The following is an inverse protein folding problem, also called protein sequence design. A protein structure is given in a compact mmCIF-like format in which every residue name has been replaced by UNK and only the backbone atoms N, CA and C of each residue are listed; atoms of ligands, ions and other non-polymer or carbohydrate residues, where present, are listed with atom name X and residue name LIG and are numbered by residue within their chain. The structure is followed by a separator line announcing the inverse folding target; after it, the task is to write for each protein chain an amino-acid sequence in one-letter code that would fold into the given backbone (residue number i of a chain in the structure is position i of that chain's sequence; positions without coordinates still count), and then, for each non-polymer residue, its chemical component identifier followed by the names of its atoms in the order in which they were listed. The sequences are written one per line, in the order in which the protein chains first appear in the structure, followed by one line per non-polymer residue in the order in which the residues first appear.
data_IF_286202743169
#
_entry.id   IF_286202743169
#
_cell.length_a   1.000
_cell.length_b   1.000
_cell.length_c   1.000
_cell.angle_alpha   90.00
_cell.angle_beta   90.00
_cell.angle_gamma   90.00
#
_symmetry.space_group_name_H-M   'P 1'
#
loop_
_entity.id
_entity.type
_entity.pdbx_description
1 polymer ?
#
# COMPACT_ATOMS: atom_id res chain seq x y z
N UNK A 1 1.17 27.94 19.66
CA UNK A 1 1.69 26.56 19.43
C UNK A 1 2.02 27.39 17.52
N UNK A 2 3.44 26.59 17.21
CA UNK A 2 3.14 27.35 15.97
C UNK A 2 2.42 26.39 14.98
N UNK A 3 2.00 27.23 13.85
CA UNK A 3 1.32 26.95 13.02
C UNK A 3 1.49 25.39 12.46
N UNK A 4 3.06 25.22 12.25
CA UNK A 4 3.51 23.84 11.87
C UNK A 4 2.95 22.88 12.88
N UNK A 5 2.96 22.92 14.32
CA UNK A 5 2.20 22.05 15.33
C UNK A 5 1.05 21.65 15.14
N UNK A 6 0.25 22.54 15.23
CA UNK A 6 -1.43 22.72 14.80
C UNK A 6 -1.74 21.83 13.90
N UNK A 7 -0.88 21.96 12.35
CA UNK A 7 -1.07 21.31 11.01
C UNK A 7 -0.68 19.96 11.36
N UNK A 8 0.61 19.41 11.75
CA UNK A 8 0.85 17.84 12.21
C UNK A 8 -0.37 17.29 13.30
N UNK A 9 -0.73 17.84 14.30
CA UNK A 9 -1.95 17.12 15.09
C UNK A 9 -2.83 17.33 14.61
N UNK A 10 -3.26 18.35 13.48
CA UNK A 10 -4.75 17.89 12.48
C UNK A 10 -4.51 16.69 11.73
N UNK A 11 -3.22 16.55 10.81
CA UNK A 11 -2.84 15.60 10.40
C UNK A 11 -3.05 14.31 10.82
N UNK A 12 -2.44 13.72 12.31
CA UNK A 12 -2.42 13.00 13.28
C UNK A 12 -3.48 12.41 13.46
N UNK A 13 -4.76 13.36 13.47
CA UNK A 13 -5.84 13.34 14.00
C UNK A 13 -6.72 12.66 12.95
N UNK A 14 -7.00 13.50 11.65
CA UNK A 14 -6.85 12.16 10.67
C UNK A 14 -6.99 10.90 10.00
N UNK A 15 -5.81 10.82 10.70
CA UNK A 15 -5.56 10.01 10.11
C UNK A 15 -5.82 8.31 10.89
N UNK A 16 -5.84 9.01 12.24
CA UNK A 16 -6.60 8.17 13.12
C UNK A 16 -7.97 7.91 13.22
N UNK A 17 -8.66 8.83 12.62
CA UNK A 17 -10.29 9.23 12.63
C UNK A 17 -10.51 8.25 11.04
N UNK A 18 -9.69 8.26 10.16
CA UNK A 18 -9.57 7.49 9.26
C UNK A 18 -9.51 5.91 9.46
N UNK A 19 -8.53 5.48 10.23
CA UNK A 19 -7.85 4.37 10.76
C UNK A 19 -8.72 3.72 11.31
N UNK A 20 -9.73 4.40 12.21
CA UNK A 20 -10.67 4.10 13.23
C UNK A 20 -12.03 3.14 12.30
N UNK A 21 -12.37 4.42 11.16
CA UNK A 21 -13.39 4.28 10.53
C UNK A 21 -13.19 3.24 9.13
N UNK A 22 -12.14 3.10 8.57
CA UNK A 22 -11.51 1.74 8.39
C UNK A 22 -11.53 1.02 8.90
N UNK A 23 -11.61 0.81 9.75
CA UNK A 23 -11.12 -0.39 10.63
C UNK A 23 -12.92 -0.77 11.10
N UNK A 24 -13.54 -0.47 11.63
CA UNK A 24 -15.38 -0.50 11.88
C UNK A 24 -16.34 -0.56 10.66
N UNK A 25 -15.27 -0.08 9.53
CA UNK A 25 -16.47 0.09 8.23
C UNK A 25 -16.66 -1.21 7.76
N UNK A 26 -17.97 -1.21 7.51
CA UNK A 26 -18.46 -2.46 6.26
C UNK A 26 -18.71 -1.99 4.65
N UNK A 27 -18.90 -2.72 4.18
CA UNK A 27 -19.46 -2.36 2.82
C UNK A 27 -20.94 -2.42 2.35
N UNK A 28 -21.64 -2.03 1.47
CA UNK A 28 -22.86 -2.55 1.21
C UNK A 28 -23.44 -4.03 0.90
N UNK A 29 -22.55 -4.66 1.55
CA UNK A 29 -23.10 -6.05 1.83
C UNK A 29 -23.16 -6.63 3.02
N UNK A 30 -22.25 -6.03 4.16
CA UNK A 30 -22.08 -5.98 5.16
C UNK A 30 -20.66 -6.52 5.75
N UNK A 31 -19.73 -6.46 4.93
CA UNK A 31 -18.46 -7.46 4.90
C UNK A 31 -17.30 -6.35 5.37
N UNK A 32 -16.47 -6.72 6.19
CA UNK A 32 -15.71 -6.09 6.51
C UNK A 32 -14.90 -5.20 5.92
N UNK A 33 -14.60 -4.04 5.85
CA UNK A 33 -13.52 -3.43 4.48
C UNK A 33 -11.93 -3.72 4.78
N UNK A 34 -11.86 -4.27 6.14
CA UNK A 34 -10.19 -4.94 6.17
C UNK A 34 -10.04 -6.29 5.26
N UNK A 35 -11.04 -7.32 5.52
CA UNK A 35 -10.80 -8.27 4.54
C UNK A 35 -10.46 -8.10 3.23
N UNK A 36 -9.40 -8.34 2.41
CA UNK A 36 -8.59 -8.90 1.34
C UNK A 36 -9.91 -9.29 0.35
N UNK A 37 -10.64 -8.78 -0.41
CA UNK A 37 -11.90 -9.14 -1.52
C UNK A 37 -11.44 -8.81 -3.05
N UNK A 38 -12.13 -9.46 -3.60
CA UNK A 38 -11.42 -9.39 -5.08
C UNK A 38 -10.53 -9.74 -6.02
N UNK A 39 -9.72 -9.13 -6.45
CA UNK A 39 -7.93 -9.25 -6.53
C UNK A 39 -7.35 -9.59 -5.99
N UNK A 40 -7.35 -8.01 -4.41
CA UNK A 40 -6.85 -8.03 -3.39
C UNK A 40 -6.28 -9.35 -2.54
N UNK A 41 -7.55 -10.44 -2.81
CA UNK A 41 -7.30 -11.54 -2.05
C UNK A 41 -5.94 -12.52 -2.18
N UNK A 42 -5.70 -12.41 -3.99
CA UNK A 42 -4.82 -13.39 -4.30
C UNK A 42 -3.73 -12.86 -4.46
N UNK A 43 -3.41 -11.00 -4.27
CA UNK A 43 -2.14 -10.79 -3.81
C UNK A 43 -1.85 -11.37 -2.45
N UNK A 44 -2.88 -11.01 -1.20
CA UNK A 44 -2.30 -11.14 -0.14
C UNK A 44 -2.27 -12.74 0.08
N UNK A 45 -2.92 -13.81 -0.36
CA UNK A 45 -2.51 -14.91 0.16
C UNK A 45 -1.27 -15.70 -0.01
N UNK A 46 -0.07 -14.70 -1.04
CA UNK A 46 1.37 -15.33 -0.83
C UNK A 46 2.10 -14.63 0.42
N UNK A 47 0.99 -13.86 1.27
CA UNK A 47 1.29 -13.60 2.74
C UNK A 47 1.44 -14.50 3.66
N UNK A 48 0.45 -14.81 4.09
CA UNK A 48 0.02 -15.95 5.26
C UNK A 48 0.71 -17.33 4.80
N UNK A 49 0.52 -17.74 3.18
CA UNK A 49 1.11 -19.05 2.72
C UNK A 49 2.66 -18.61 2.63
N UNK A 50 3.13 -18.07 2.29
CA UNK A 50 4.67 -17.84 2.69
C UNK A 50 4.90 -18.27 4.04
N UNK A 51 4.46 -17.24 5.09
CA UNK A 51 5.54 -16.73 6.29
C UNK A 51 4.37 -18.26 7.59
N UNK A 52 3.63 -18.01 7.05
CA UNK A 52 2.52 -19.05 8.46
C UNK A 52 2.76 -21.03 7.41
N UNK A 53 2.39 -21.05 6.26
CA UNK A 53 2.36 -22.37 5.74
C UNK A 53 3.89 -22.84 5.72
N UNK A 54 4.81 -21.64 4.54
CA UNK A 54 5.51 -22.53 4.34
C UNK A 54 5.97 -22.81 2.76
N UNK A 55 4.60 -22.27 2.26
CA UNK A 55 4.31 -22.89 0.51
C UNK A 55 3.95 -22.04 0.02
N UNK A 56 3.16 -22.38 -1.44
CA UNK A 56 2.86 -22.02 -2.29
C UNK A 56 1.73 -22.84 -2.41
N UNK A 57 0.86 -23.42 -1.71
CA UNK A 57 -0.70 -24.11 -1.52
C UNK A 57 -1.40 -22.75 -1.23
N UNK A 58 -2.37 -22.31 -1.99
CA UNK A 58 -3.18 -21.42 -1.80
C UNK A 58 -4.77 -22.04 -0.94
N UNK A 59 -4.29 -23.19 -0.78
CA UNK A 59 -5.66 -23.66 -0.65
C UNK A 59 -6.14 -23.78 0.93
N UNK A 60 -5.41 -23.39 1.85
CA UNK A 60 -5.64 -22.43 3.01
C UNK A 60 -6.59 -21.31 2.94
N UNK A 61 -5.96 -20.14 2.19
CA UNK A 61 -6.23 -18.89 2.02
C UNK A 61 -7.85 -18.73 1.31
N UNK A 62 -7.81 -19.66 0.21
CA UNK A 62 -8.80 -19.67 -0.92
C UNK A 62 -10.25 -20.46 -0.42
N UNK A 63 -10.08 -20.40 1.12
CA UNK A 63 -11.44 -21.28 2.17
C UNK A 63 -11.73 -20.23 2.82
N UNK A 64 -10.79 -18.89 3.30
CA UNK A 64 -11.16 -17.83 3.51
C UNK A 64 -12.08 -16.55 2.78
N UNK A 65 -11.03 -16.33 1.31
CA UNK A 65 -11.06 -15.39 0.23
C UNK A 65 -12.18 -15.49 -0.47
N UNK A 66 -12.57 -16.98 -0.74
CA UNK A 66 -12.94 -17.46 -2.00
C UNK A 66 -12.14 -17.49 -2.97
N UNK A 67 -12.13 -18.11 -4.04
CA UNK A 67 -11.69 -18.61 -5.15
C UNK A 67 -12.75 -18.15 -6.61
N UNK A 68 -12.54 -16.69 -6.02
CA UNK A 68 -13.61 -15.58 -7.40
C UNK A 68 -13.72 -15.74 -8.62
N UNK A 69 -12.69 -15.93 -8.94
CA UNK A 69 -11.86 -15.73 -10.60
C UNK A 69 -11.97 -17.28 -11.17
N UNK A 70 -12.68 -18.22 -10.03
CA UNK A 70 -12.85 -19.70 -10.17
C UNK A 70 -11.09 -20.57 -11.20
N UNK A 71 -9.97 -19.90 -10.50
CA UNK A 71 -8.98 -20.03 -10.94
C UNK A 71 -8.41 -21.76 -11.06
N UNK A 72 -8.65 -22.27 -12.09
CA UNK A 72 -7.79 -24.01 -12.04
C UNK A 72 -7.06 -24.39 -11.40
N UNK A 73 -6.48 -25.87 -10.90
CA UNK A 73 -5.94 -26.27 -10.33
C UNK A 73 -4.09 -26.16 -12.19
N UNK A 74 -3.18 -25.72 -10.79
CA UNK A 74 -1.96 -25.54 -11.57
C UNK A 74 -1.54 -27.46 -12.17
N UNK A 75 -0.56 -27.86 -12.71
CA UNK A 75 -0.12 -28.87 -13.20
C UNK A 75 0.06 -29.86 -12.20
N UNK A 76 0.17 -29.35 -11.12
CA UNK A 76 0.47 -30.37 -9.47
C UNK A 76 -0.52 -30.00 -8.84
N UNK A 77 -1.78 -30.02 -9.28
CA UNK A 77 -2.84 -30.29 -8.38
C UNK A 77 -3.09 -29.23 -7.47
N UNK A 78 -2.40 -28.09 -7.28
CA UNK A 78 -2.75 -26.76 -6.36
C UNK A 78 -3.42 -25.54 -6.77
N UNK A 79 -4.38 -25.09 -6.28
CA UNK A 79 -4.99 -24.31 -6.44
C UNK A 79 -4.07 -22.92 -7.37
N UNK A 80 -4.92 -22.06 -8.35
CA UNK A 80 -3.81 -21.53 -8.78
C UNK A 80 -3.47 -19.98 -9.11
N UNK A 81 -3.00 -19.31 -9.28
CA UNK A 81 -2.60 -17.42 -8.58
C UNK A 81 -2.21 -17.09 -10.06
N UNK A 82 -2.57 -16.34 -10.55
CA UNK A 82 -2.10 -15.38 -11.88
C UNK A 82 -1.06 -14.59 -11.49
N UNK A 83 -1.85 -14.09 -9.95
CA UNK A 83 -1.73 -12.74 -9.55
C UNK A 83 0.31 -12.83 -9.18
N UNK A 84 0.21 -11.32 -9.82
CA UNK A 84 1.98 -11.47 -9.24
C UNK A 84 2.29 -11.32 -7.58
N UNK A 85 3.63 -12.08 -7.20
CA UNK A 85 3.74 -12.15 -5.55
C UNK A 85 4.03 -10.69 -5.11
N UNK A 86 4.41 -10.14 -6.16
CA UNK A 86 5.05 -8.41 -5.68
C UNK A 86 4.57 -7.89 -4.64
N UNK A 87 3.19 -7.71 -4.99
CA UNK A 87 3.19 -6.81 -3.52
C UNK A 87 2.98 -7.42 -2.00
N UNK A 88 2.92 -8.55 -2.12
CA UNK A 88 3.40 -9.44 -0.79
C UNK A 88 4.32 -9.69 -0.61
N UNK A 89 5.52 -9.76 -1.37
CA UNK A 89 7.39 -9.31 -0.76
C UNK A 89 7.28 -7.90 -0.39
N UNK A 90 6.43 -6.75 -0.84
CA UNK A 90 6.89 -5.64 -0.37
C UNK A 90 5.97 -5.44 1.01
N UNK A 91 4.93 -6.39 1.05
CA UNK A 91 4.25 -5.98 2.44
C UNK A 91 4.60 -6.94 3.37
N UNK A 92 5.71 -7.59 3.03
CA UNK A 92 6.05 -8.94 4.12
C UNK A 92 6.84 -8.23 5.28
N UNK A 93 7.75 -7.55 5.76
CA UNK A 93 8.20 -7.05 7.04
C UNK A 93 6.97 -6.53 7.71
N UNK A 94 5.99 -6.12 7.02
CA UNK A 94 5.12 -5.14 7.59
C UNK A 94 3.75 -6.57 8.06
N UNK A 95 3.63 -7.22 7.33
CA UNK A 95 2.79 -8.31 7.91
C UNK A 95 3.24 -9.07 8.58
N UNK A 96 4.58 -9.21 8.75
CA UNK A 96 5.64 -10.44 10.18
C UNK A 96 5.21 -9.18 11.40
N UNK A 97 5.45 -7.77 11.74
CA UNK A 97 4.78 -7.44 12.53
C UNK A 97 3.68 -7.39 12.72
N UNK A 98 2.56 -7.51 11.85
CA UNK A 98 0.83 -7.63 12.18
C UNK A 98 0.85 -9.02 12.90
N UNK A 99 1.37 -9.37 12.48
CA UNK A 99 1.45 -10.83 12.78
C UNK A 99 1.88 -11.27 14.23
N UNK A 100 3.01 -10.39 14.42
CA UNK A 100 3.10 -10.25 15.91
C UNK A 100 2.29 -9.76 16.87
N UNK A 101 2.01 -9.02 16.29
CA UNK A 101 1.14 -8.00 17.38
C UNK A 101 -0.27 -8.97 17.64
N UNK A 102 -0.57 -9.90 16.46
CA UNK A 102 -1.91 -10.58 16.42
C UNK A 102 -1.74 -11.54 17.56
N UNK A 103 -0.26 -12.51 17.49
CA UNK A 103 -0.08 -13.32 18.73
C UNK A 103 -0.18 -12.39 19.99
N UNK A 104 0.32 -11.30 20.23
CA UNK A 104 0.50 -10.67 21.46
C UNK A 104 -0.48 -10.41 21.78
N UNK A 105 -1.80 -9.76 21.27
CA UNK A 105 -2.85 -9.61 21.53
C UNK A 105 -3.92 -10.78 21.90
N UNK A 106 -3.48 -11.95 21.52
CA UNK A 106 -4.60 -13.08 21.53
C UNK A 106 -5.60 -13.05 20.38
N UNK A 107 -5.85 -12.09 19.34
CA UNK A 107 -6.13 -12.48 18.26
C UNK A 107 -6.16 -13.61 17.45
N UNK A 108 -7.01 -13.74 16.86
CA UNK A 108 -6.76 -14.42 15.54
C UNK A 108 -5.63 -14.09 14.96
N UNK A 109 -5.08 -15.39 14.37
CA UNK A 109 -2.93 -15.40 13.69
C UNK A 109 -3.12 -16.47 12.85
N UNK A 110 -4.07 -16.26 12.07
CA UNK A 110 -4.08 -17.26 10.48
C UNK A 110 -3.74 -16.58 9.21
N UNK A 111 -3.38 -15.08 9.62
CA UNK A 111 -3.03 -14.28 8.44
C UNK A 111 -4.09 -13.36 8.08
N UNK A 112 -5.06 -13.32 8.70
CA UNK A 112 -6.17 -12.61 8.17
C UNK A 112 -7.11 -11.84 9.74
N UNK A 113 -5.74 -11.69 10.77
CA UNK A 113 -6.31 -10.83 12.05
C UNK A 113 -6.70 -9.63 11.58
N UNK A 114 -6.83 -8.58 11.87
CA UNK A 114 -7.09 -7.37 11.99
C UNK A 114 -6.06 -6.74 12.18
N UNK A 115 -4.99 -6.88 12.97
CA UNK A 115 -3.62 -6.82 12.86
C UNK A 115 -2.44 -6.55 11.42
N UNK A 116 -2.69 -7.81 10.89
CA UNK A 116 -2.25 -8.24 9.84
C UNK A 116 -2.80 -7.66 8.45
N UNK A 117 -4.00 -7.86 8.37
CA UNK A 117 -4.77 -6.83 7.35
C UNK A 117 -4.71 -5.19 7.52
N UNK A 118 -5.13 -4.82 8.32
CA UNK A 118 -4.95 -3.46 8.66
C UNK A 118 -3.33 -2.82 8.46
N UNK A 119 -2.53 -3.38 8.77
CA UNK A 119 -1.00 -3.23 8.32
C UNK A 119 -0.79 -3.12 7.22
N UNK A 120 -0.54 -4.06 6.54
CA UNK A 120 -0.45 -4.37 5.16
C UNK A 120 -1.01 -3.37 4.44
N UNK A 121 -2.22 -2.71 4.80
CA UNK A 121 -3.21 -2.03 3.71
C UNK A 121 -3.06 -0.64 3.92
N UNK A 122 -2.30 -0.53 4.70
CA UNK A 122 -1.89 0.72 5.40
C UNK A 122 -0.36 1.24 5.02
N UNK A 123 0.38 -0.12 4.18
CA UNK A 123 1.27 0.26 3.73
C UNK A 123 1.10 0.63 2.26
N UNK A 124 -0.37 0.95 1.64
CA UNK A 124 -0.04 0.79 0.34
C UNK A 124 -0.72 2.53 0.36
N UNK A 125 -0.81 2.76 1.61
CA UNK A 125 -1.06 4.40 1.64
C UNK A 125 -0.26 5.41 1.91
N UNK A 126 0.69 4.71 2.85
CA UNK A 126 2.25 5.31 3.26
C UNK A 126 2.98 5.29 1.71
N UNK A 127 3.03 4.27 1.18
CA UNK A 127 3.79 4.69 -0.21
C UNK A 127 3.17 5.15 -1.06
N UNK A 128 1.85 5.21 -1.09
CA UNK A 128 0.93 6.71 -2.24
C UNK A 128 1.67 7.65 -1.56
N UNK A 129 1.63 8.14 -0.68
CA UNK A 129 1.96 9.73 0.31
C UNK A 129 3.19 9.89 0.29
N UNK A 130 4.09 8.79 0.09
CA UNK A 130 5.87 9.02 0.21
C UNK A 130 6.24 9.93 -0.68
N UNK A 131 6.81 10.98 -0.11
CA UNK A 131 7.24 12.07 -0.67
C UNK A 131 7.90 11.56 -2.49
N UNK A 132 7.35 11.73 -3.32
CA UNK A 132 8.42 11.38 -4.57
C UNK A 132 9.14 12.64 -4.96
N UNK A 133 10.48 12.39 -4.49
CA UNK A 133 11.12 13.38 -4.98
C UNK A 133 10.61 13.85 -6.47
N UNK A 134 9.68 14.88 -6.06
CA UNK A 134 9.85 16.28 -7.62
C UNK A 134 11.42 16.55 -8.15
N UNK A 135 11.94 15.83 -9.04
CA UNK A 135 13.13 16.23 -9.49
C UNK A 135 12.98 17.59 -10.56
N UNK A 136 13.08 18.27 -9.39
CA UNK A 136 13.20 19.79 -9.99
C UNK A 136 13.56 19.58 -11.30
N UNK A 137 12.89 20.11 -12.05
CA UNK A 137 13.08 20.51 -13.96
C UNK A 137 13.82 21.47 -13.85
N UNK A 138 15.25 21.57 -13.94
CA UNK A 138 16.43 22.75 -13.66
C UNK A 138 15.88 22.89 -15.41
N UNK A 139 14.89 23.41 -15.97
CA UNK A 139 14.42 23.93 -17.41
C UNK A 139 14.07 25.54 -18.07
N UNK A 140 13.91 26.16 -16.59
CA UNK A 140 13.20 27.47 -17.18
C UNK A 140 14.22 28.68 -16.28
N UNK A 141 15.28 28.45 -15.88
CA UNK A 141 16.59 29.43 -16.13
C UNK A 141 17.96 29.82 -16.87
N UNK A 142 17.79 29.38 -17.96
CA UNK A 142 18.45 29.18 -18.95
C UNK A 142 17.84 30.46 -19.94
N UNK A 143 16.82 30.17 -20.34
CA UNK A 143 16.39 31.20 -21.60
C UNK A 143 15.99 33.16 -21.59
N UNK A 144 15.79 32.93 -19.94
CA UNK A 144 16.22 34.24 -19.90
C UNK A 144 16.97 35.68 -19.71
N UNK A 145 18.54 34.88 -19.69
CA UNK A 145 19.73 35.04 -19.55
C UNK A 145 20.26 35.41 -20.89
N UNK A 146 20.30 34.40 -21.70
CA UNK A 146 20.26 34.22 -23.24
C UNK A 146 19.78 35.66 -23.79
N UNK A 147 18.51 36.53 -23.91
CA UNK A 147 17.93 37.35 -24.21
C UNK A 147 18.59 38.71 -23.72
N UNK A 148 18.98 38.79 -22.38
CA UNK A 148 19.34 40.11 -21.74
C UNK A 148 20.85 40.45 -22.55
N UNK A 149 21.72 39.32 -23.14
CA UNK A 149 22.76 39.57 -23.66
C UNK A 149 22.79 40.32 -25.28
N UNK A 150 21.99 39.83 -26.11
CA UNK A 150 21.93 40.24 -27.46
C UNK A 150 20.92 41.85 -27.23
N UNK A 151 20.69 41.97 -26.41
CA UNK A 151 19.59 43.12 -26.43
C UNK A 151 20.65 44.85 -25.84
N UNK A 152 21.65 44.16 -25.48
CA UNK A 152 22.82 45.29 -25.13
C UNK A 152 23.75 45.46 -26.40
N UNK A 153 24.04 44.55 -27.49
CA UNK A 153 24.56 44.48 -28.64
C UNK A 153 24.20 45.48 -29.59
N UNK A 154 23.00 45.84 -29.67
CA UNK A 154 22.21 46.74 -30.67
C UNK A 154 22.02 48.56 -30.14
N UNK A 155 22.58 48.51 -28.89
CA UNK A 155 22.62 50.28 -28.67
C UNK A 155 24.00 50.60 -28.62
N UNK A 156 25.30 49.91 -29.06
CA UNK A 156 26.80 50.52 -29.29
C UNK A 156 26.98 50.35 -30.67
N UNK A 157 26.64 50.61 -31.65
CA UNK A 157 26.36 50.61 -32.89
C UNK A 157 26.00 51.94 -33.37
N UNK A 158 25.40 53.26 -32.65
CA UNK A 158 25.12 54.16 -33.61
C UNK A 158 26.40 55.55 -33.00
#
# INVERSE_FOLDING_TARGET
MSSSRVRWLATAVLAVAATVAFAAGKDDWGRSLREPTADAAYYYAYLPSLVLDGDLDFTNQYRVTQNWYRLGPTPIGRPGNVFGIGPAVFALPVFVVGHGLALATGARSDGFSGWETTLVLWTSIAMSLWPRCRGRSSTTRSASRAMRTRARRCSRRS
#
